data_IF_393157908402
#
_entry.id   IF_393157908402
#
_cell.length_a   1.000
_cell.length_b   1.000
_cell.length_c   1.000
_cell.angle_alpha   90.00
_cell.angle_beta   90.00
_cell.angle_gamma   90.00
#
_symmetry.space_group_name_H-M   'P 1'
#
loop_
_entity.id
_entity.type
_entity.pdbx_description
1 polymer ?
#
# COMPACT_ATOMS: atom_id res chain seq x y z
N UNK A 1 15.45 -0.77 16.23
CA UNK A 1 14.87 -1.19 14.84
C UNK A 1 15.51 0.28 13.80
N UNK A 2 15.33 1.39 13.62
CA UNK A 2 15.76 2.73 13.41
C UNK A 2 17.49 2.45 12.28
N UNK A 3 18.18 1.75 13.44
CA UNK A 3 19.99 1.13 12.96
C UNK A 3 19.63 0.02 12.22
N UNK A 4 18.74 -0.52 12.31
CA UNK A 4 18.84 -1.44 11.14
C UNK A 4 18.84 -1.05 9.74
N UNK A 5 19.43 -1.97 9.01
CA UNK A 5 19.72 -1.28 7.29
C UNK A 5 20.72 0.25 6.97
N UNK A 6 21.17 0.85 8.40
CA UNK A 6 21.86 2.15 8.16
C UNK A 6 23.29 1.91 7.18
N UNK A 7 23.73 0.47 6.95
CA UNK A 7 24.77 0.74 6.64
C UNK A 7 24.39 -0.23 5.37
N UNK A 8 22.96 -0.20 4.26
CA UNK A 8 22.55 -0.87 3.43
C UNK A 8 21.63 0.03 3.10
N UNK A 9 21.78 1.94 2.50
CA UNK A 9 21.40 2.51 1.68
C UNK A 9 21.68 1.99 0.34
N UNK A 10 20.98 1.85 -0.92
CA UNK A 10 21.62 2.16 -1.76
C UNK A 10 21.70 3.67 -2.22
N UNK A 11 21.81 3.63 -3.73
CA UNK A 11 21.74 5.07 -4.87
C UNK A 11 20.09 5.57 -4.48
N UNK A 12 19.10 4.66 -4.84
CA UNK A 12 17.83 5.29 -4.37
C UNK A 12 17.61 6.13 -3.48
N UNK A 13 18.24 5.83 -2.17
CA UNK A 13 18.13 6.76 -1.00
C UNK A 13 17.30 5.59 0.29
N UNK A 14 16.97 4.46 -0.20
CA UNK A 14 16.44 3.23 0.60
C UNK A 14 16.93 2.10 1.23
N UNK A 15 16.89 1.96 1.90
CA UNK A 15 17.70 0.47 2.77
C UNK A 15 16.84 -0.72 1.87
N UNK A 16 17.81 -1.91 1.73
CA UNK A 16 17.27 -3.26 1.35
C UNK A 16 16.56 -3.47 2.70
N UNK A 17 16.81 -3.18 3.88
CA UNK A 17 16.21 -3.39 4.66
C UNK A 17 14.39 -2.52 4.84
N UNK A 18 13.51 -3.03 4.59
CA UNK A 18 12.17 -2.89 5.09
C UNK A 18 11.50 -3.40 6.18
N UNK A 19 10.29 -2.86 5.80
CA UNK A 19 9.22 -3.39 6.96
C UNK A 19 7.82 -3.30 6.86
N UNK A 20 7.12 -4.48 6.94
CA UNK A 20 5.98 -4.47 6.82
C UNK A 20 4.64 -3.99 7.81
N UNK A 21 4.02 -3.66 7.39
CA UNK A 21 3.17 -2.38 8.25
C UNK A 21 1.80 -2.32 7.92
N UNK A 22 1.06 -2.61 9.35
CA UNK A 22 -0.76 -2.68 9.09
C UNK A 22 -1.00 -0.98 8.66
N UNK A 23 -2.28 -1.24 7.74
CA UNK A 23 -2.66 0.11 7.58
C UNK A 23 -4.05 0.31 8.49
N UNK A 24 -3.33 1.23 9.66
CA UNK A 24 -3.72 1.63 10.70
C UNK A 24 -4.66 2.58 10.91
N UNK A 25 -4.34 4.00 11.08
CA UNK A 25 -4.00 5.43 11.16
C UNK A 25 -3.13 6.15 9.75
N UNK A 26 -3.73 7.40 10.22
CA UNK A 26 -2.80 8.20 8.98
C UNK A 26 -1.63 8.43 10.36
N UNK A 27 -2.00 9.02 11.43
CA UNK A 27 -0.85 9.42 12.13
C UNK A 27 0.46 8.87 12.61
N UNK A 28 -0.52 7.38 12.62
CA UNK A 28 0.88 6.34 13.28
C UNK A 28 1.61 6.49 11.61
N UNK A 29 1.27 6.75 9.77
CA UNK A 29 1.88 5.98 8.74
C UNK A 29 3.10 7.46 8.96
N UNK A 30 2.34 8.89 9.12
CA UNK A 30 3.18 9.75 9.19
C UNK A 30 4.35 9.62 10.17
N UNK A 31 3.98 9.71 11.57
CA UNK A 31 5.09 9.30 12.67
C UNK A 31 6.27 8.37 11.80
N UNK A 32 5.54 7.57 11.14
CA UNK A 32 6.18 5.84 11.03
C UNK A 32 7.28 6.53 9.95
N UNK A 33 6.96 6.93 8.92
CA UNK A 33 7.51 7.77 7.78
C UNK A 33 8.65 8.89 7.79
N UNK A 34 8.46 9.60 9.02
CA UNK A 34 9.39 10.28 10.11
C UNK A 34 10.55 9.80 10.40
N UNK A 35 10.00 8.88 11.63
CA UNK A 35 10.65 8.03 11.88
C UNK A 35 12.36 6.90 11.23
N UNK A 36 11.56 6.90 10.26
CA UNK A 36 12.31 5.26 8.91
C UNK A 36 12.04 5.83 7.59
N UNK A 37 13.16 7.01 7.35
CA UNK A 37 12.93 7.99 6.58
C UNK A 37 13.35 6.94 5.11
N UNK A 38 14.76 6.46 5.43
CA UNK A 38 15.11 5.33 4.14
C UNK A 38 14.25 4.00 4.01
N UNK A 39 13.50 3.51 4.68
CA UNK A 39 12.88 2.15 5.23
C UNK A 39 11.97 2.19 3.73
N UNK A 40 11.48 1.46 3.28
CA UNK A 40 10.59 0.10 2.12
C UNK A 40 9.96 -0.04 2.97
N UNK A 41 8.32 0.46 2.88
CA UNK A 41 7.53 -0.33 3.81
C UNK A 41 6.40 -1.29 2.44
N UNK A 42 6.23 -2.50 3.15
CA UNK A 42 4.96 -2.98 2.48
C UNK A 42 3.32 -2.84 3.20
N UNK A 43 2.76 -2.52 3.13
CA UNK A 43 1.28 -2.39 3.56
C UNK A 43 0.33 -3.22 2.97
N UNK A 44 0.08 -4.32 3.34
CA UNK A 44 -0.79 -5.24 2.85
C UNK A 44 -1.72 -4.85 3.19
N UNK A 45 -2.99 -5.46 2.42
CA UNK A 45 -4.75 -5.27 2.99
C UNK A 45 -5.59 -4.11 3.05
N UNK A 46 -4.76 -3.65 1.94
CA UNK A 46 -6.31 -2.46 1.67
C UNK A 46 -7.17 -2.69 1.13
N UNK A 47 -8.45 -2.14 1.95
CA UNK A 47 -9.97 -2.20 1.70
C UNK A 47 -10.38 -3.96 2.50
N UNK A 48 -9.93 -4.73 2.64
CA UNK A 48 -10.31 -6.04 3.65
C UNK A 48 -9.58 -5.64 5.04
N UNK A 49 -9.17 -4.90 5.42
CA UNK A 49 -8.60 -4.32 7.09
C UNK A 49 -9.12 -2.76 7.61
N UNK A 50 -9.87 -2.65 6.40
CA UNK A 50 -10.52 -1.17 6.90
C UNK A 50 -9.30 -0.20 6.61
N UNK A 51 -8.24 -0.48 6.50
CA UNK A 51 -7.42 0.70 5.59
C UNK A 51 -7.75 0.93 4.28
N UNK A 52 -8.09 3.06 5.11
CA UNK A 52 -8.08 4.00 3.72
C UNK A 52 -7.22 4.04 2.62
N UNK A 53 -7.28 4.33 1.39
CA UNK A 53 -6.14 4.13 0.15
C UNK A 53 -5.44 5.30 0.54
N UNK A 54 -6.30 6.56 0.97
CA UNK A 54 -5.90 7.74 1.13
C UNK A 54 -5.08 8.22 2.03
N UNK A 55 -5.46 7.66 3.58
CA UNK A 55 -4.41 7.45 4.65
C UNK A 55 -3.25 6.94 4.01
N UNK A 56 -3.27 6.00 3.48
CA UNK A 56 -1.65 5.62 2.68
C UNK A 56 -0.77 6.48 2.08
N UNK A 57 -1.39 7.31 1.88
CA UNK A 57 -0.90 8.47 0.63
C UNK A 57 0.58 9.20 1.70
N UNK A 58 0.52 9.12 3.26
CA UNK A 58 1.22 9.26 3.99
C UNK A 58 2.50 8.79 4.35
N UNK A 59 2.42 7.32 4.12
CA UNK A 59 3.69 6.54 3.66
C UNK A 59 4.99 7.02 2.90
N UNK A 60 4.36 7.41 1.65
CA UNK A 60 4.99 7.36 0.66
C UNK A 60 6.36 8.54 1.03
N UNK A 61 7.32 8.85 -0.01
CA UNK A 61 8.00 10.18 0.27
C UNK A 61 7.30 11.61 -0.69
N UNK A 62 7.78 12.29 -0.53
CA UNK A 62 7.63 13.41 -1.73
C UNK A 62 7.29 13.46 -2.86
N UNK A 63 7.70 12.27 -3.33
CA UNK A 63 8.16 12.03 -4.83
C UNK A 63 7.45 10.30 -4.98
N UNK A 64 6.41 10.11 -4.10
CA UNK A 64 5.97 8.95 -4.67
C UNK A 64 6.05 7.92 -4.31
N UNK A 65 7.77 7.64 -3.34
CA UNK A 65 8.38 6.32 -3.73
C UNK A 65 8.38 5.84 -1.86
N UNK A 66 8.86 4.98 -1.86
CA UNK A 66 9.20 4.35 -0.20
C UNK A 66 8.12 3.53 -0.16
N UNK A 67 7.34 3.12 -0.20
CA UNK A 67 6.28 1.93 -0.06
C UNK A 67 5.61 0.98 -0.98
N UNK A 68 5.11 0.02 -1.15
CA UNK A 68 4.33 -0.89 -1.85
C UNK A 68 2.89 -1.16 -1.08
N UNK A 69 1.70 -0.95 -1.97
CA UNK A 69 0.48 -1.24 -1.16
C UNK A 69 0.54 -2.90 -1.94
N UNK A 70 -0.21 -3.67 -1.26
CA UNK A 70 -0.49 -5.28 -1.31
C UNK A 70 -1.85 -5.31 -1.46
N UNK A 71 -2.50 -5.52 -2.64
CA UNK A 71 -3.91 -5.95 -3.08
C UNK A 71 -3.65 -7.12 -3.78
N UNK A 72 -4.35 -8.27 -3.13
CA UNK A 72 -4.66 -9.65 -3.79
C UNK A 72 -6.03 -10.08 -3.78
N UNK A 73 -6.66 -10.34 -2.54
CA UNK A 73 -8.02 -10.85 -2.52
C UNK A 73 -8.87 -10.08 -3.12
N UNK A 74 -8.80 -8.80 -2.85
CA UNK A 74 -9.76 -7.91 -3.50
C UNK A 74 -9.53 -7.51 -4.94
N UNK A 75 -8.80 -7.99 -5.63
CA UNK A 75 -8.36 -7.50 -7.02
C UNK A 75 -8.95 -9.37 -7.62
N UNK A 76 -8.26 -10.77 -7.30
CA UNK A 76 -8.51 -11.44 -7.56
C UNK A 76 -9.87 -12.06 -7.29
N UNK A 77 -10.91 -12.29 -6.35
CA UNK A 77 -11.90 -12.19 -6.69
C UNK A 77 -12.97 -11.00 -6.58
N UNK A 78 -12.36 -9.57 -6.82
CA UNK A 78 -13.38 -8.94 -7.32
C UNK A 78 -14.44 -8.84 -8.04
N UNK A 79 -14.67 -10.11 -8.76
CA UNK A 79 -15.97 -10.69 -9.63
C UNK A 79 -16.91 -11.18 -8.81
N UNK A 80 -16.24 -11.62 -7.74
CA UNK A 80 -17.56 -11.57 -6.78
C UNK A 80 -18.39 -10.98 -5.97
N UNK A 81 -17.92 -9.68 -6.27
CA UNK A 81 -19.07 -8.60 -5.81
C UNK A 81 -20.07 -8.59 -5.82
N UNK A 82 -21.11 -8.11 -5.02
CA UNK A 82 -22.91 -8.13 -5.71
C UNK A 82 -22.40 -7.12 -6.32
N UNK A 83 -21.81 -5.70 -6.58
CA UNK A 83 -21.83 -4.81 -7.66
C UNK A 83 -21.57 -5.22 -8.96
N UNK A 84 -20.45 -6.19 -9.18
CA UNK A 84 -20.54 -7.08 -10.13
C UNK A 84 -21.38 -8.03 -11.13
N UNK A 85 -22.12 -8.35 -10.18
CA UNK A 85 -23.28 -9.48 -10.68
C UNK A 85 -23.66 -9.30 -11.93
N UNK A 86 -24.15 -8.03 -12.23
CA UNK A 86 -24.49 -8.00 -13.56
C UNK A 86 -23.85 -8.04 -15.26
N UNK A 87 -22.24 -8.05 -14.76
CA UNK A 87 -21.58 -7.74 -15.78
C UNK A 87 -21.28 -8.92 -16.38
N UNK A 88 -21.46 -9.18 -17.73
CA UNK A 88 -20.88 -10.36 -18.81
C UNK A 88 -19.68 -10.48 -18.38
N UNK A 89 -18.50 -11.17 -18.61
CA UNK A 89 -17.06 -11.23 -19.38
C UNK A 89 -16.99 -9.74 -20.38
N UNK A 90 -17.50 -10.31 -20.99
CA UNK A 90 -18.05 -9.19 -22.57
C UNK A 90 -18.06 -7.54 -22.36
N UNK A 91 -18.35 -7.49 -20.98
CA UNK A 91 -18.74 -6.10 -20.56
C UNK A 91 -17.82 -5.18 -19.29
N UNK A 92 -16.37 -6.28 -19.63
CA UNK A 92 -15.47 -5.81 -18.30
C UNK A 92 -15.30 -3.94 -18.28
N UNK A 93 -15.71 -3.50 -19.72
CA UNK A 93 -14.68 -2.36 -19.66
C UNK A 93 -16.19 -1.00 -18.98
N UNK A 94 -17.56 -1.58 -18.87
CA UNK A 94 -18.09 -0.96 -18.15
C UNK A 94 -18.06 -1.20 -16.95
N UNK A 95 -17.30 -1.83 -16.23
CA UNK A 95 -17.33 -2.06 -14.60
C UNK A 95 -16.37 -1.93 -14.83
N UNK A 96 -14.98 -1.04 -14.98
CA UNK A 96 -14.22 -0.50 -15.10
C UNK A 96 -14.75 1.35 -14.21
N UNK A 97 -16.44 1.69 -15.17
CA UNK A 97 -16.86 2.46 -15.23
C UNK A 97 -17.38 2.70 -13.67
N UNK A 98 -17.70 1.90 -12.83
CA UNK A 98 -18.54 1.86 -11.48
C UNK A 98 -17.16 1.54 -10.21
#
# INVERSE_FOLDING_TARGET
IASWGQGLIGSSGFSSVGAVVGATTRDSLIQLRRTLPHTLFLIPGIGAQGGNLQDCAHVFDRAGHGAVISASRSIIFAYQDKKYAGFSGRQWSQAVLQ
#
